data_IF_455757739799
#
_entry.id   IF_455757739799
#
_cell.length_a   1.000
_cell.length_b   1.000
_cell.length_c   1.000
_cell.angle_alpha   90.00
_cell.angle_beta   90.00
_cell.angle_gamma   90.00
#
_symmetry.space_group_name_H-M   'P 1'
#
loop_
_entity.id
_entity.type
_entity.pdbx_description
1 polymer ?
#
# COMPACT_ATOMS: atom_id res chain seq x y z
N UNK A 1 -24.17 5.10 -15.17
CA UNK A 1 -23.09 3.94 -14.84
C UNK A 1 -23.55 2.92 -15.15
N UNK A 2 -22.39 2.21 -15.96
CA UNK A 2 -23.15 0.78 -16.40
C UNK A 2 -23.33 -0.18 -14.96
N UNK A 3 -24.68 -1.10 -15.33
CA UNK A 3 -24.98 -2.10 -14.31
C UNK A 3 -23.68 -2.96 -13.10
N UNK A 4 -22.69 -3.33 -14.29
CA UNK A 4 -21.71 -4.24 -14.18
C UNK A 4 -20.94 -3.40 -12.78
N UNK A 5 -20.73 -2.07 -13.66
CA UNK A 5 -19.96 -1.29 -12.10
C UNK A 5 -20.62 -1.04 -11.10
N UNK A 6 -21.87 -0.48 -11.22
CA UNK A 6 -22.33 -0.79 -9.74
C UNK A 6 -22.54 -2.27 -9.10
N UNK A 7 -22.46 -3.01 -9.55
CA UNK A 7 -22.67 -4.37 -9.05
C UNK A 7 -21.55 -4.82 -8.40
N UNK A 8 -20.38 -3.87 -8.45
CA UNK A 8 -18.78 -4.23 -8.36
C UNK A 8 -18.44 -3.39 -7.56
N UNK A 9 -19.48 -1.97 -7.28
CA UNK A 9 -19.07 -1.10 -6.12
C UNK A 9 -19.85 -1.45 -5.34
N UNK A 10 -21.19 -1.97 -5.05
CA UNK A 10 -21.75 -2.50 -3.71
C UNK A 10 -21.14 -3.64 -3.57
N UNK A 11 -20.30 -4.81 -4.35
CA UNK A 11 -19.78 -5.78 -3.88
C UNK A 11 -18.35 -5.25 -2.72
N UNK A 12 -17.91 -4.58 -3.87
CA UNK A 12 -16.79 -3.96 -2.33
C UNK A 12 -17.18 -2.98 -1.53
N UNK A 13 -18.06 -2.32 -1.77
CA UNK A 13 -18.59 -1.35 -0.61
C UNK A 13 -18.95 -2.27 0.46
N UNK A 14 -19.47 -3.33 0.48
CA UNK A 14 -19.78 -4.42 1.33
C UNK A 14 -19.09 -4.86 2.27
N UNK A 15 -17.84 -5.33 1.23
CA UNK A 15 -16.62 -5.80 1.55
C UNK A 15 -16.19 -4.84 2.97
N UNK A 16 -15.89 -3.50 2.59
CA UNK A 16 -15.21 -2.33 3.35
C UNK A 16 -16.33 -2.31 4.88
N UNK A 17 -17.51 -2.36 4.23
CA UNK A 17 -18.32 -2.40 5.94
C UNK A 17 -18.55 -3.69 6.65
N UNK A 18 -17.91 -5.17 5.84
CA UNK A 18 -17.73 -6.24 6.77
C UNK A 18 -16.56 -5.94 7.56
N UNK A 19 -15.66 -5.74 7.06
CA UNK A 19 -14.32 -5.52 7.58
C UNK A 19 -14.21 -4.71 8.56
N UNK A 20 -14.81 -2.89 8.26
CA UNK A 20 -15.02 -2.43 9.13
C UNK A 20 -15.65 -2.62 10.19
N UNK A 21 -16.48 -3.90 10.19
CA UNK A 21 -17.73 -4.57 11.55
C UNK A 21 -16.60 -5.29 12.00
N UNK A 22 -15.76 -6.23 11.23
CA UNK A 22 -14.88 -7.19 12.13
C UNK A 22 -13.70 -6.41 12.62
N UNK A 23 -13.30 -5.27 11.98
CA UNK A 23 -12.01 -4.29 12.99
C UNK A 23 -12.55 -3.46 14.12
N UNK A 24 -13.50 -3.02 13.95
CA UNK A 24 -14.29 -2.23 15.44
C UNK A 24 -14.63 -3.50 16.54
N UNK A 25 -15.16 -4.42 16.06
CA UNK A 25 -15.71 -5.62 16.94
C UNK A 25 -14.58 -6.37 18.11
N UNK A 26 -13.05 -6.38 17.11
CA UNK A 26 -12.09 -6.69 18.30
C UNK A 26 -10.48 -5.45 17.63
N UNK A 27 -10.71 -4.58 17.82
CA UNK A 27 -9.60 -4.05 17.34
C UNK A 27 -8.49 -3.91 17.96
N UNK A 28 -8.40 -4.60 19.08
CA UNK A 28 -7.26 -5.41 19.73
C UNK A 28 -6.31 -5.95 19.46
N UNK A 29 -7.09 -7.10 18.43
CA UNK A 29 -6.47 -8.20 17.52
C UNK A 29 -5.69 -7.65 16.28
N UNK A 30 -5.79 -6.31 16.47
CA UNK A 30 -5.08 -5.57 15.00
C UNK A 30 -3.95 -4.92 15.90
N UNK A 31 -2.52 -5.27 14.84
CA UNK A 31 -1.13 -4.34 14.89
C UNK A 31 -1.45 -3.14 14.78
N UNK A 32 -2.11 -2.97 13.96
CA UNK A 32 -2.43 -1.40 13.22
C UNK A 32 -3.06 -0.32 14.49
N UNK A 33 -3.69 -1.27 15.42
CA UNK A 33 -4.53 -0.23 16.48
C UNK A 33 -3.44 0.08 17.54
N UNK A 34 -2.21 -0.18 17.70
CA UNK A 34 -1.50 -0.04 18.79
C UNK A 34 -0.46 1.30 18.11
N UNK A 35 -0.06 2.11 19.18
CA UNK A 35 0.96 3.29 19.22
C UNK A 35 2.47 2.16 18.70
N UNK A 36 2.64 1.30 18.76
CA UNK A 36 3.74 0.35 18.70
C UNK A 36 3.95 0.69 16.50
N UNK A 37 2.78 0.10 16.35
CA UNK A 37 3.00 0.46 14.70
C UNK A 37 3.23 1.66 13.97
N UNK A 38 2.63 2.97 14.84
CA UNK A 38 3.09 4.70 14.53
C UNK A 38 4.45 4.16 14.51
N UNK A 39 5.13 4.49 15.69
CA UNK A 39 6.16 4.09 15.81
C UNK A 39 7.21 3.61 14.55
N UNK A 40 6.83 2.39 14.51
CA UNK A 40 7.03 1.17 13.30
C UNK A 40 7.03 2.08 11.84
N UNK A 41 6.20 3.05 12.01
CA UNK A 41 5.62 3.72 10.38
C UNK A 41 6.70 4.55 10.62
N UNK A 42 7.23 5.56 11.48
CA UNK A 42 7.67 6.74 11.83
C UNK A 42 8.98 6.67 11.72
N UNK A 43 9.68 5.64 11.93
CA UNK A 43 11.13 4.84 11.76
C UNK A 43 11.65 5.97 10.60
N UNK A 44 13.06 7.09 10.84
CA UNK A 44 13.30 7.82 9.89
C UNK A 44 13.30 7.46 8.60
N UNK A 45 14.21 6.71 8.24
CA UNK A 45 14.09 6.28 7.17
C UNK A 45 12.80 5.60 5.85
N UNK A 46 12.15 5.53 6.67
CA UNK A 46 10.57 4.70 6.27
C UNK A 46 10.05 6.47 5.89
N UNK A 47 9.77 7.31 6.38
CA UNK A 47 9.59 8.57 6.60
C UNK A 47 10.31 9.07 5.16
N UNK A 48 11.50 9.16 5.37
CA UNK A 48 12.51 9.86 3.90
C UNK A 48 11.62 9.26 3.02
N UNK A 49 12.29 7.64 2.64
CA UNK A 49 11.27 6.88 1.42
C UNK A 49 10.13 7.46 1.21
N UNK A 50 9.06 7.25 1.90
CA UNK A 50 8.11 8.14 1.44
C UNK A 50 7.45 8.94 1.38
N UNK A 51 8.12 10.03 2.11
CA UNK A 51 8.14 11.69 1.23
C UNK A 51 8.73 11.63 -0.18
N UNK A 52 9.63 11.18 -0.30
CA UNK A 52 10.77 11.01 -1.64
C UNK A 52 9.95 10.48 -2.64
N UNK A 53 9.49 9.26 -2.41
CA UNK A 53 8.08 8.53 -3.17
C UNK A 53 6.74 9.18 -3.38
N UNK A 54 6.06 9.88 -2.63
CA UNK A 54 4.72 10.43 -2.47
C UNK A 54 4.95 11.60 -3.60
N UNK A 55 5.95 12.55 -3.27
CA UNK A 55 6.53 13.72 -3.66
C UNK A 55 6.87 13.14 -5.53
N UNK A 56 7.99 13.02 -5.54
CA UNK A 56 7.74 11.87 -6.88
C UNK A 56 6.78 11.69 -7.67
N UNK A 57 5.67 10.57 -6.96
CA UNK A 57 4.80 10.46 -7.59
C UNK A 57 3.46 11.28 -8.07
N UNK A 58 2.94 12.29 -6.71
CA UNK A 58 2.32 13.42 -6.94
C UNK A 58 2.46 14.62 -7.92
N UNK A 59 3.78 14.42 -7.82
CA UNK A 59 4.38 15.55 -8.74
C UNK A 59 4.44 15.08 -10.70
N UNK A 60 4.39 13.97 -10.44
CA UNK A 60 4.40 13.12 -12.36
C UNK A 60 3.55 12.76 -12.73
N UNK A 61 2.48 12.22 -11.81
CA UNK A 61 1.13 11.75 -12.04
C UNK A 61 0.46 12.48 -13.38
N UNK A 62 0.47 13.96 -12.91
CA UNK A 62 -0.46 14.70 -14.20
C UNK A 62 0.58 14.32 -15.62
N UNK A 63 1.62 14.50 -15.68
CA UNK A 63 2.60 14.26 -16.72
C UNK A 63 2.92 12.62 -17.51
N UNK A 64 1.61 11.82 -16.56
CA UNK A 64 1.82 10.41 -16.99
C UNK A 64 0.71 10.23 -18.15
N UNK A 65 0.12 11.17 -18.75
CA UNK A 65 -0.97 11.37 -20.25
C UNK A 65 -2.00 10.67 -19.69
N UNK A 66 -2.19 9.78 -18.81
CA UNK A 66 -3.76 9.28 -18.41
C UNK A 66 -4.11 10.36 -17.54
N UNK A 67 -5.45 10.74 -18.11
CA UNK A 67 -6.92 11.90 -17.79
C UNK A 67 -7.14 11.22 -16.02
N UNK A 68 -7.25 10.58 -15.52
CA UNK A 68 -7.68 9.68 -14.80
C UNK A 68 -6.55 9.92 -13.32
N UNK A 69 -5.04 10.05 -13.97
CA UNK A 69 -3.93 10.35 -12.38
C UNK A 69 -3.95 12.10 -12.48
N UNK A 70 -4.00 12.12 -11.07
CA UNK A 70 -4.11 13.79 -10.72
C UNK A 70 -3.09 13.65 -9.42
N UNK A 71 -2.99 15.24 -8.87
CA UNK A 71 -2.02 15.50 -8.25
C UNK A 71 -2.84 14.65 -6.71
N UNK A 72 -4.30 14.92 -6.57
CA UNK A 72 -4.95 14.67 -5.51
C UNK A 72 -5.06 12.97 -4.82
N UNK A 73 -5.19 12.11 -6.54
CA UNK A 73 -5.21 10.33 -6.01
C UNK A 73 -4.14 10.14 -5.68
N UNK A 74 -3.06 10.33 -6.45
CA UNK A 74 -1.45 9.82 -6.30
C UNK A 74 -1.03 10.38 -5.01
N UNK A 75 -1.65 11.58 -4.35
CA UNK A 75 -1.64 12.00 -2.94
C UNK A 75 -1.56 10.95 -1.82
N UNK A 76 -3.37 11.04 -2.27
CA UNK A 76 -4.01 9.95 -0.75
C UNK A 76 -3.88 8.30 -1.08
N UNK A 77 -3.50 8.22 -2.36
CA UNK A 77 -3.13 6.71 -2.82
C UNK A 77 -1.78 6.15 -1.89
N UNK A 78 -0.81 7.32 -2.24
CA UNK A 78 0.43 6.93 -1.16
C UNK A 78 0.56 7.26 0.30
N UNK A 79 -0.42 8.09 0.70
CA UNK A 79 -0.53 8.12 2.07
C UNK A 79 -1.06 6.97 2.82
N UNK A 80 -2.28 6.40 1.89
CA UNK A 80 -3.00 5.61 2.26
C UNK A 80 -1.74 4.30 2.14
N UNK A 81 -0.72 3.68 1.26
CA UNK A 81 -0.24 3.17 0.85
C UNK A 81 0.98 2.81 2.07
N UNK A 82 1.64 3.76 2.45
CA UNK A 82 2.53 4.06 3.01
C UNK A 82 1.81 3.49 4.71
N UNK A 83 0.54 4.01 5.13
CA UNK A 83 0.05 3.41 6.59
C UNK A 83 -0.66 1.46 6.40
N UNK A 84 -0.94 1.62 5.60
CA UNK A 84 -1.48 0.28 5.28
C UNK A 84 -0.63 -0.73 4.83
N UNK A 85 0.01 -0.60 3.71
CA UNK A 85 1.12 -1.88 2.94
C UNK A 85 1.37 -2.67 4.21
N UNK A 86 2.50 -1.76 4.56
CA UNK A 86 3.15 -2.76 5.99
C UNK A 86 2.49 -4.01 6.78
N UNK A 87 1.70 -2.73 7.15
CA UNK A 87 0.54 -4.00 7.94
C UNK A 87 -0.32 -5.14 7.09
N UNK A 88 -0.63 -4.67 6.18
CA UNK A 88 -1.39 -5.30 5.04
C UNK A 88 -0.90 -6.87 4.80
N UNK A 89 0.75 -6.37 4.38
CA UNK A 89 1.31 -7.47 3.74
C UNK A 89 2.36 -8.76 4.86
N UNK A 90 2.21 -8.02 5.93
CA UNK A 90 2.70 -8.78 7.53
C UNK A 90 1.30 -9.44 7.67
N UNK A 91 0.30 -8.97 8.02
CA UNK A 91 -0.81 -9.73 8.13
C UNK A 91 -1.44 -11.06 7.34
N UNK A 92 -1.67 -10.95 6.25
CA UNK A 92 -1.47 -11.79 4.88
C UNK A 92 -0.62 -12.83 5.07
N UNK A 93 0.50 -12.49 5.28
CA UNK A 93 1.83 -13.97 5.64
C UNK A 93 1.41 -14.59 6.79
N UNK A 94 1.44 -14.27 7.94
CA UNK A 94 1.56 -14.22 9.02
C UNK A 94 -0.33 -15.39 8.84
N UNK A 95 -1.03 -14.98 8.57
CA UNK A 95 -2.22 -15.56 8.53
C UNK A 95 -2.39 -17.11 7.22
N UNK A 96 -1.20 -16.99 6.26
CA UNK A 96 -0.87 -17.48 5.35
C UNK A 96 -0.38 -18.97 6.25
N UNK A 97 0.69 -18.27 7.42
CA UNK A 97 1.24 -19.75 8.25
C UNK A 97 0.51 -19.58 9.19
N UNK A 98 -0.87 -19.66 9.62
CA UNK A 98 -1.42 -19.78 10.51
C UNK A 98 -0.96 -19.48 11.57
N UNK A 99 -0.42 -18.54 12.07
CA UNK A 99 -0.08 -17.69 13.39
C UNK A 99 -0.95 -16.87 13.69
N UNK A 100 -1.96 -16.02 12.55
CA UNK A 100 -2.81 -15.33 12.41
C UNK A 100 -4.35 -15.57 12.35
N UNK A 101 -5.30 -15.13 13.02
CA UNK A 101 -6.36 -15.82 12.82
C UNK A 101 -7.03 -14.78 11.67
N UNK A 102 -7.85 -15.88 10.56
CA UNK A 102 -8.44 -15.81 9.29
C UNK A 102 -9.09 -14.50 9.33
N UNK A 103 -9.81 -13.59 10.01
CA UNK A 103 -10.29 -12.30 9.94
C UNK A 103 -9.39 -11.04 9.59
N UNK A 104 -7.92 -11.70 10.22
CA UNK A 104 -7.05 -10.72 9.72
C UNK A 104 -6.87 -10.68 8.25
N UNK A 105 -6.97 -11.70 7.52
CA UNK A 105 -7.12 -11.18 6.11
C UNK A 105 -7.90 -10.94 5.65
N UNK A 106 -8.98 -11.08 6.05
CA UNK A 106 -10.21 -10.45 5.43
C UNK A 106 -10.29 -8.84 5.50
N UNK A 107 -9.99 -8.26 6.52
CA UNK A 107 -9.39 -6.91 6.71
C UNK A 107 -7.92 -6.23 6.17
N UNK A 108 -6.69 -7.11 6.14
CA UNK A 108 -6.08 -6.97 5.28
C UNK A 108 -6.26 -6.55 3.86
N UNK A 109 -6.74 -7.93 3.02
CA UNK A 109 -6.96 -7.57 1.83
C UNK A 109 -8.24 -6.74 1.27
N UNK A 110 -9.40 -6.38 2.30
CA UNK A 110 -9.50 -5.15 2.23
C UNK A 110 -9.18 -3.79 2.30
N UNK A 111 -8.40 -3.70 3.14
CA UNK A 111 -7.52 -2.33 3.44
C UNK A 111 -6.46 -2.37 2.06
N UNK A 112 -5.80 -3.50 1.80
CA UNK A 112 -5.17 -3.26 0.49
C UNK A 112 -5.88 -2.74 -0.71
N UNK A 113 -6.80 -3.65 -0.98
CA UNK A 113 -7.69 -3.37 -2.68
C UNK A 113 -8.17 -2.00 -2.26
N UNK A 114 -8.77 -1.28 -1.33
CA UNK A 114 -8.96 0.29 -0.91
C UNK A 114 -8.23 0.99 -1.32
N UNK A 115 -6.80 0.92 -0.47
CA UNK A 115 -5.58 1.46 -0.86
C UNK A 115 -5.31 1.91 -2.10
N UNK A 116 -5.02 0.49 -2.81
CA UNK A 116 -4.71 0.13 -4.68
C UNK A 116 -5.91 0.56 -5.50
N UNK A 117 -7.04 0.57 -5.40
CA UNK A 117 -7.60 0.77 -6.40
C UNK A 117 -8.77 1.24 -5.73
N UNK A 118 -10.18 0.82 -4.39
CA UNK A 118 -11.33 1.10 -4.84
C UNK A 118 -11.31 2.53 -4.15
N UNK A 119 -10.16 3.25 -3.15
CA UNK A 119 -10.06 4.59 -3.19
C UNK A 119 -10.15 5.95 -4.24
N UNK A 120 -9.33 5.19 -5.09
CA UNK A 120 -9.68 5.81 -6.77
C UNK A 120 -10.61 5.44 -7.55
N UNK A 121 -10.72 4.61 -7.72
CA UNK A 121 -11.90 4.11 -8.50
C UNK A 121 -13.00 5.08 -7.79
N UNK A 122 -13.20 4.73 -6.54
CA UNK A 122 -14.39 6.19 -5.60
C UNK A 122 -14.41 7.43 -5.88
N UNK A 123 -12.86 7.86 -6.00
CA UNK A 123 -12.40 10.00 -6.41
C UNK A 123 -12.78 10.24 -7.74
N UNK A 124 -12.33 8.74 -8.98
CA UNK A 124 -13.08 8.88 -10.05
C UNK A 124 -14.41 9.14 -10.54
N UNK A 125 -15.44 8.32 -10.03
CA UNK A 125 -16.78 8.29 -9.68
C UNK A 125 -17.70 9.50 -9.44
N UNK A 126 -16.79 10.11 -8.10
CA UNK A 126 -17.27 11.38 -7.44
C UNK A 126 -16.87 12.44 -8.32
N UNK A 127 -15.78 12.53 -9.30
CA UNK A 127 -14.92 13.70 -9.48
C UNK A 127 -15.76 13.68 -11.09
N UNK A 128 -15.64 12.57 -11.82
CA UNK A 128 -15.93 12.71 -13.32
C UNK A 128 -17.45 11.97 -13.15
N UNK A 129 -18.20 11.24 -12.65
CA UNK A 129 -19.35 10.83 -12.77
C UNK A 129 -19.61 9.46 -13.56
N UNK A 130 -18.59 8.55 -13.72
CA UNK A 130 -18.03 7.81 -14.44
C UNK A 130 -16.45 6.68 -13.63
N UNK A 131 -17.34 5.27 -13.99
CA UNK A 131 -15.97 3.95 -13.39
C UNK A 131 -14.82 4.46 -14.27
N UNK A 132 -13.27 4.12 -13.83
CA UNK A 132 -12.66 4.30 -14.86
C UNK A 132 -12.52 3.07 -15.85
N UNK A 133 -12.42 2.87 -16.85
CA UNK A 133 -12.20 1.77 -17.55
C UNK A 133 -10.83 1.04 -17.43
N UNK A 134 -9.68 1.70 -16.66
CA UNK A 134 -8.62 1.21 -16.47
C UNK A 134 -8.57 0.39 -15.56
N UNK A 135 -10.00 0.28 -14.31
CA UNK A 135 -9.85 -0.06 -13.50
C UNK A 135 -9.06 -1.67 -13.16
N UNK A 136 -9.59 -2.25 -13.59
CA UNK A 136 -8.83 -3.59 -13.69
C UNK A 136 -7.13 -3.80 -13.56
N UNK A 137 -7.05 -3.51 -14.99
CA UNK A 137 -5.60 -2.96 -15.05
C UNK A 137 -4.63 -2.20 -14.04
N UNK A 138 -5.34 -1.01 -13.55
CA UNK A 138 -4.84 -0.16 -12.48
C UNK A 138 -4.70 -1.28 -10.96
N UNK A 139 -5.80 -2.58 -10.40
CA UNK A 139 -5.55 -3.10 -9.54
C UNK A 139 -4.06 -4.14 -9.21
N UNK A 140 -4.31 -4.32 -10.73
CA UNK A 140 -2.54 -5.28 -10.70
C UNK A 140 -1.45 -4.30 -10.82
N UNK A 141 -1.33 -3.10 -11.64
CA UNK A 141 -0.05 -2.52 -11.48
C UNK A 141 -0.07 -2.02 -9.95
N UNK A 142 -0.78 -1.33 -9.39
CA UNK A 142 -1.26 -1.02 -7.91
C UNK A 142 -0.80 -1.77 -6.65
N UNK A 143 -1.37 -2.80 -7.06
CA UNK A 143 -0.77 -4.30 -6.23
C UNK A 143 0.32 -4.44 -6.13
N UNK A 144 1.12 -4.46 -7.30
CA UNK A 144 2.49 -4.90 -7.16
C UNK A 144 3.45 -3.62 -6.37
N UNK A 145 2.83 -2.74 -6.94
CA UNK A 145 3.78 -1.26 -5.90
C UNK A 145 3.13 -1.65 -4.77
N UNK A 146 1.52 -2.04 -4.02
CA UNK A 146 1.72 -1.80 -3.09
C UNK A 146 2.18 -3.04 -1.73
N UNK A 147 2.33 -4.11 -2.51
CA UNK A 147 3.30 -5.27 -2.11
C UNK A 147 4.59 -5.24 -1.98
N UNK A 148 5.09 -4.17 -3.12
CA UNK A 148 6.82 -3.74 -2.50
C UNK A 148 7.21 -2.75 -2.14
N UNK A 149 5.88 -1.92 -1.75
CA UNK A 149 6.06 -0.52 -0.54
C UNK A 149 6.00 -1.36 0.76
N UNK A 150 5.40 -2.78 0.94
CA UNK A 150 5.39 -3.14 2.00
C UNK A 150 5.98 -4.40 2.59
N UNK A 151 6.80 -5.14 1.34
CA UNK A 151 7.63 -5.73 1.96
C UNK A 151 9.09 -4.19 2.37
N UNK A 152 9.50 -3.09 1.49
CA UNK A 152 10.56 -2.31 1.54
C UNK A 152 10.01 -2.02 3.34
N UNK A 153 9.35 -1.75 3.11
CA UNK A 153 9.00 -0.94 4.67
C UNK A 153 8.62 -1.85 5.79
N UNK A 154 8.64 -3.47 5.53
CA UNK A 154 9.20 -4.31 6.59
C UNK A 154 10.46 -4.92 6.78
N UNK A 155 11.31 -4.23 5.90
CA UNK A 155 12.43 -4.27 5.58
C UNK A 155 13.51 -3.67 6.94
N UNK A 156 14.38 -4.74 7.66
CA UNK A 156 15.31 -4.16 8.85
C UNK A 156 16.00 -4.85 9.40
N UNK A 157 17.31 -4.40 9.62
CA UNK A 157 18.55 -5.23 10.38
C UNK A 157 18.75 -5.28 11.90
N UNK A 158 18.76 -6.83 11.78
CA UNK A 158 19.28 -7.27 13.24
C UNK A 158 20.38 -7.72 13.24
N UNK A 159 21.03 -7.23 14.67
CA UNK A 159 23.07 -7.59 14.81
C UNK A 159 23.15 -9.40 14.37
N UNK A 160 22.09 -9.78 15.31
CA UNK A 160 22.62 -11.61 15.17
C UNK A 160 21.81 -12.13 13.66
N UNK A 161 20.30 -11.81 13.07
CA UNK A 161 19.75 -12.20 11.78
C UNK A 161 20.12 -11.50 11.14
N UNK A 162 20.89 -10.54 10.76
CA UNK A 162 21.42 -9.93 9.62
C UNK A 162 19.87 -9.21 9.24
N UNK A 163 19.48 -9.27 7.75
CA UNK A 163 18.67 -8.37 7.18
C UNK A 163 17.39 -9.44 7.10
N UNK A 164 16.45 -8.81 7.35
CA UNK A 164 14.71 -9.87 8.08
C UNK A 164 14.00 -8.79 7.58
N UNK A 165 12.82 -9.07 7.22
CA UNK A 165 11.63 -8.68 7.10
C UNK A 165 10.64 -8.96 8.92
N UNK A 166 10.31 -7.53 9.36
CA UNK A 166 9.91 -7.48 10.61
C UNK A 166 8.49 -8.28 11.25
N UNK A 167 7.69 -8.25 9.81
CA UNK A 167 6.79 -9.29 10.34
C UNK A 167 7.08 -10.56 11.00
N UNK A 168 8.27 -11.24 10.29
CA UNK A 168 9.09 -12.66 11.08
C UNK A 168 9.35 -12.70 12.64
N UNK A 169 9.23 -11.50 13.17
CA UNK A 169 10.02 -11.32 14.59
C UNK A 169 8.76 -11.30 15.58
N UNK A 170 8.85 -11.75 16.57
CA UNK A 170 7.83 -11.92 17.65
C UNK A 170 7.23 -10.37 18.18
N UNK A 171 8.18 -9.28 18.33
CA UNK A 171 7.64 -8.02 18.66
C UNK A 171 7.57 -7.19 17.94
N UNK A 172 7.13 -8.11 15.93
CA UNK A 172 5.89 -6.78 15.30
C UNK A 172 4.65 -6.51 15.90
N UNK A 173 4.24 -5.41 15.36
CA UNK A 173 5.02 -4.04 14.70
C UNK A 173 5.98 -3.19 15.72
N UNK A 174 6.78 -3.93 16.64
CA UNK A 174 7.71 -2.51 17.12
C UNK A 174 8.47 -2.28 16.84
N UNK A 175 8.97 -0.92 16.86
CA UNK A 175 10.42 -0.57 16.25
C UNK A 175 11.74 -1.17 16.80
N UNK A 176 12.66 -1.21 15.96
CA UNK A 176 14.07 -1.72 16.75
C UNK A 176 15.00 -0.03 17.04
N UNK A 177 15.28 -0.82 18.10
CA UNK A 177 16.50 0.95 18.86
C UNK A 177 17.30 1.34 17.66
N UNK A 178 18.01 0.54 17.16
CA UNK A 178 18.60 1.10 15.88
C UNK A 178 17.99 0.69 14.33
N UNK A 179 17.28 1.95 13.82
CA UNK A 179 17.01 1.34 12.19
C UNK A 179 17.85 2.16 11.37
N UNK A 180 19.36 0.95 10.75
CA UNK A 180 20.46 1.37 10.12
C UNK A 180 19.86 1.31 8.85
N UNK A 181 19.60 2.34 7.90
CA UNK A 181 18.69 2.02 6.30
C UNK A 181 19.89 1.68 5.85
N UNK A 182 21.29 2.23 5.63
CA UNK A 182 22.62 1.56 4.98
C UNK A 182 22.73 0.14 4.87
N UNK A 183 22.16 -0.61 6.16
CA UNK A 183 22.51 -1.91 6.42
C UNK A 183 21.20 -2.60 5.42
N UNK A 184 20.31 -1.89 4.89
CA UNK A 184 19.01 -3.12 4.32
C UNK A 184 19.18 -2.22 2.91
N UNK A 185 20.07 -1.37 2.20
CA UNK A 185 20.04 -0.66 1.00
C UNK A 185 20.29 -1.56 -0.04
N UNK A 186 20.73 -2.64 0.13
CA UNK A 186 20.89 -3.88 -0.99
C UNK A 186 19.23 -4.49 -0.92
N UNK A 187 18.91 -4.81 -0.44
CA UNK A 187 17.87 -5.84 -0.16
C UNK A 187 16.42 -4.66 -0.37
N UNK A 188 17.18 -3.07 -0.06
CA UNK A 188 15.51 -2.74 -0.43
C UNK A 188 15.75 -2.06 -2.01
N UNK A 189 16.85 -1.94 -2.39
CA UNK A 189 16.85 -1.61 -4.25
C UNK A 189 15.92 -2.14 -5.20
N UNK A 190 15.70 -3.66 -4.93
CA UNK A 190 14.70 -4.22 -6.26
C UNK A 190 13.21 -3.42 -5.63
N UNK A 191 13.35 -3.45 -4.93
CA UNK A 191 11.45 -2.85 -4.73
C UNK A 191 11.51 -1.44 -5.51
N UNK A 192 12.64 -0.49 -4.54
CA UNK A 192 12.97 0.88 -5.14
C UNK A 192 12.52 0.72 -6.56
N UNK A 193 13.73 -0.48 -6.97
CA UNK A 193 14.10 -0.07 -8.74
C UNK A 193 12.30 -0.17 -9.19
N UNK A 194 11.79 -1.34 -8.90
CA UNK A 194 10.23 -1.91 -9.61
C UNK A 194 9.35 -0.57 -9.63
N UNK A 195 9.60 0.34 -8.18
CA UNK A 195 8.68 1.44 -8.36
C UNK A 195 9.19 2.43 -8.95
N UNK A 196 10.51 2.53 -9.36
CA UNK A 196 11.00 3.94 -10.25
C UNK A 196 10.55 3.14 -11.82
N UNK A 197 10.79 1.86 -12.20
CA UNK A 197 10.21 0.95 -13.68
C UNK A 197 8.93 1.07 -13.89
N UNK A 198 8.21 1.23 -12.90
CA UNK A 198 6.79 1.27 -13.05
C UNK A 198 5.93 2.77 -13.46
N UNK A 199 6.39 3.71 -12.76
CA UNK A 199 6.46 5.31 -12.77
C UNK A 199 6.91 5.88 -14.19
N UNK A 200 8.50 5.68 -14.22
CA UNK A 200 9.11 5.17 -15.60
C UNK A 200 8.49 5.58 -16.57
N UNK A 201 7.57 4.10 -16.81
CA UNK A 201 6.86 3.78 -18.11
C UNK A 201 5.89 4.42 -18.37
N UNK A 202 5.27 4.73 -17.34
CA UNK A 202 3.99 5.52 -17.63
C UNK A 202 4.35 7.46 -18.16
N UNK A 203 5.47 7.86 -17.42
CA UNK A 203 6.21 9.15 -18.25
C UNK A 203 6.36 9.05 -19.38
N UNK A 204 7.55 7.98 -19.46
CA UNK A 204 8.11 7.50 -21.26
C UNK A 204 7.36 7.49 -22.09
N UNK A 205 6.29 6.90 -21.93
CA UNK A 205 5.01 6.81 -22.81
C UNK A 205 4.60 7.76 -23.14
N UNK A 206 4.36 8.94 -22.12
CA UNK A 206 4.02 10.16 -22.61
C UNK A 206 4.66 11.19 -23.70
N UNK A 207 5.84 11.12 -23.19
CA UNK A 207 7.06 11.71 -23.84
C UNK A 207 7.15 11.12 -25.66
N UNK A 208 6.80 9.77 -26.09
CA UNK A 208 6.91 9.22 -27.38
C UNK A 208 5.81 9.82 -27.83
N UNK A 209 4.52 9.84 -27.21
CA UNK A 209 3.32 10.19 -27.63
C UNK A 209 2.74 11.03 -28.49
N UNK A 210 3.56 12.01 -28.15
CA UNK A 210 3.58 13.60 -28.81
C UNK A 210 4.37 13.86 -29.72
#
# INVERSE_FOLDING_TARGET
MEFRYLSYMIAWGSLCTISIAIYLRDKKSFGFHNLHYLKFLLVKWKVLTFLLATTGITLIAPYTGDPTWDHFDALFMSILTFISAPWSIGALYLVARKKLPFKQAIVAFCVWMFSASWSYDLYLVLRDNQYPQTWFSNIFASSVLYVAAGLLWNLEWRPVRGVTFSFLEPEWPTPLAEPGFTRILGYAAPFMLLAILAIGSFVISFFYSR
#
